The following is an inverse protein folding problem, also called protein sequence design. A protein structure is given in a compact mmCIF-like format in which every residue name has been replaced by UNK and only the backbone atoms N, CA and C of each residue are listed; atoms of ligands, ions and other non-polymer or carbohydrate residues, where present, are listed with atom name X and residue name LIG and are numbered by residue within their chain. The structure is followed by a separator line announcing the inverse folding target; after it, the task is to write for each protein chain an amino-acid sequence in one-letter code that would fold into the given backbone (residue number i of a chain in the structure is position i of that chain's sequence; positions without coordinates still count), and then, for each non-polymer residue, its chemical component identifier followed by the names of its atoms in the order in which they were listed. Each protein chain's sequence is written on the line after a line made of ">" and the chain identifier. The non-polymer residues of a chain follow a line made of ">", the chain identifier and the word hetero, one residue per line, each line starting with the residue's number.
data_IF_650983653815
#
_entry.id   IF_650983653815
#
_cell.length_a   1.000
_cell.length_b   1.000
_cell.length_c   1.000
_cell.angle_alpha   90.00
_cell.angle_beta   90.00
_cell.angle_gamma   90.00
#
_symmetry.space_group_name_H-M   'P 1'
#
loop_
_entity.id
_entity.type
_entity.pdbx_description
1 polymer ?
#
# COMPACT_ATOMS: atom_id res chain seq x y z
N UNK A 1 -1.67 -1.65 -6.83
CA UNK A 1 -2.31 -1.96 -5.72
C UNK A 1 -1.70 -1.04 -4.65
N UNK A 2 -2.63 -0.66 -3.16
CA UNK A 2 -1.57 0.29 -2.39
C UNK A 2 -1.87 -0.34 -0.75
N UNK A 3 -1.50 -0.49 0.05
CA UNK A 3 -1.68 -1.05 1.32
C UNK A 3 -2.43 -0.28 2.20
N UNK A 4 -3.23 -1.36 3.36
CA UNK A 4 -3.84 -0.07 3.50
C UNK A 4 -4.69 -0.47 4.90
N UNK A 5 -2.93 -1.45 5.59
CA UNK A 5 -3.53 -1.36 6.68
C UNK A 5 -3.29 -2.76 6.68
N UNK A 6 -3.78 -3.51 8.48
CA UNK A 6 -4.24 -4.78 8.56
C UNK A 6 -5.47 -5.08 9.22
N UNK A 7 -6.10 -6.58 8.88
CA UNK A 7 -7.56 -6.52 9.64
C UNK A 7 -7.57 -7.38 11.09
N UNK A 8 -8.21 -7.25 11.80
CA UNK A 8 -8.28 -7.34 13.30
C UNK A 8 -7.42 -8.51 13.59
N UNK A 9 -7.48 -9.56 12.56
CA UNK A 9 -6.62 -11.62 12.43
C UNK A 9 -5.49 -11.01 12.27
N UNK A 10 -5.04 -9.80 11.44
CA UNK A 10 -3.58 -9.34 11.95
C UNK A 10 -2.66 -9.95 9.83
N UNK A 11 -4.19 -9.94 9.15
CA UNK A 11 -3.80 -10.33 7.68
C UNK A 11 -3.52 -8.66 6.98
N UNK A 12 -2.48 -8.18 6.07
CA UNK A 12 -2.31 -7.48 5.38
C UNK A 12 -3.21 -7.11 4.33
N UNK A 13 -4.23 -5.39 4.48
CA UNK A 13 -4.99 -5.70 3.45
C UNK A 13 -4.57 -4.00 2.96
N UNK A 14 -5.42 -4.02 1.43
CA UNK A 14 -4.97 -3.48 0.35
C UNK A 14 -6.43 -2.82 -0.52
N UNK A 15 -6.41 -1.66 -1.50
CA UNK A 15 -6.95 -1.14 -1.97
C UNK A 15 -6.42 -0.70 -3.83
N UNK A 16 -7.20 -0.95 -4.53
CA UNK A 16 -6.88 -0.14 -6.00
C UNK A 16 -7.00 1.05 -6.08
N UNK A 17 -6.11 1.26 -6.77
CA UNK A 17 -6.92 2.66 -7.85
C UNK A 17 -7.17 2.43 -9.33
N UNK A 18 -8.03 3.08 -9.52
CA UNK A 18 -8.48 3.01 -10.67
C UNK A 18 -8.76 4.53 -11.39
N UNK A 19 -8.04 4.66 -12.51
CA UNK A 19 -8.35 5.85 -13.24
C UNK A 19 -8.50 5.82 -14.60
N UNK A 20 -8.54 7.02 -15.26
CA UNK A 20 -8.99 7.08 -17.10
C UNK A 20 -7.53 6.37 -18.00
N UNK A 21 -7.57 6.14 -19.13
CA UNK A 21 -6.43 5.57 -19.89
C UNK A 21 -5.49 6.70 -19.71
N UNK A 22 -4.23 6.30 -19.94
CA UNK A 22 -2.96 7.22 -19.55
C UNK A 22 -3.41 7.89 -18.05
N UNK A 23 -3.54 7.61 -17.26
CA UNK A 23 -3.56 8.49 -16.20
C UNK A 23 -2.59 8.15 -14.63
N UNK A 24 -1.91 7.66 -15.61
CA UNK A 24 -0.67 6.66 -13.90
C UNK A 24 -0.21 7.71 -13.66
N UNK A 25 0.69 8.70 -13.74
CA UNK A 25 1.06 9.61 -13.39
C UNK A 25 0.20 9.87 -11.81
N UNK A 26 -0.90 10.41 -11.49
CA UNK A 26 -1.63 10.86 -11.02
C UNK A 26 -2.04 9.75 -9.77
N UNK A 27 -2.19 8.38 -10.37
CA UNK A 27 -2.63 7.37 -9.87
C UNK A 27 -1.03 6.93 -9.02
N UNK A 28 -0.09 6.90 -9.58
CA UNK A 28 0.98 7.30 -8.81
C UNK A 28 1.72 8.35 -7.71
N UNK A 29 1.04 9.42 -7.56
CA UNK A 29 1.12 10.81 -6.78
C UNK A 29 0.51 10.23 -5.91
N UNK A 30 -1.02 9.71 -6.18
CA UNK A 30 -1.84 9.49 -4.77
C UNK A 30 -1.49 8.32 -4.37
N UNK A 31 -0.98 7.12 -4.96
CA UNK A 31 -0.22 5.98 -4.09
C UNK A 31 0.80 6.66 -3.21
N UNK A 32 1.66 7.67 -3.13
CA UNK A 32 2.38 8.21 -3.01
C UNK A 32 2.48 9.19 -2.01
N UNK A 33 1.19 10.39 -2.22
CA UNK A 33 0.48 10.96 -1.12
C UNK A 33 -0.25 10.11 0.25
N UNK A 34 -0.61 8.71 -0.29
CA UNK A 34 -1.03 7.79 0.75
C UNK A 34 -0.11 7.37 1.68
N UNK A 35 0.78 7.00 0.72
CA UNK A 35 1.86 5.96 1.79
C UNK A 35 3.05 7.45 2.51
N UNK A 36 2.93 8.55 2.23
CA UNK A 36 3.53 9.40 3.12
C UNK A 36 3.00 9.27 4.41
N UNK A 37 1.25 9.47 4.51
CA UNK A 37 0.74 9.97 5.45
C UNK A 37 0.46 8.54 6.51
N UNK A 38 0.69 7.14 5.90
CA UNK A 38 0.88 5.79 6.38
C UNK A 38 2.08 4.88 6.46
N UNK A 39 2.11 4.06 7.69
CA UNK A 39 3.21 3.33 7.81
C UNK A 39 3.03 2.18 7.98
N UNK A 40 1.80 1.49 6.79
CA UNK A 40 1.59 -0.02 6.43
C UNK A 40 2.94 -0.42 5.80
N UNK A 41 3.41 0.26 4.69
CA UNK A 41 4.50 0.11 4.20
C UNK A 41 6.03 -0.57 5.00
N UNK A 42 5.85 0.20 5.80
CA UNK A 42 7.09 0.06 6.76
C UNK A 42 7.20 -1.62 7.38
N UNK A 43 5.93 -2.16 7.50
CA UNK A 43 5.76 -3.20 7.88
C UNK A 43 5.77 -5.01 7.12
N UNK A 44 7.00 -5.39 7.53
CA UNK A 44 7.27 -6.85 7.44
C UNK A 44 6.81 -8.21 7.99
N UNK A 45 6.73 -8.98 6.98
CA UNK A 45 6.73 -9.96 7.87
C UNK A 45 7.89 -10.94 8.87
N UNK A 46 7.57 -11.40 9.64
CA UNK A 46 9.09 -11.66 10.26
C UNK A 46 9.93 -12.96 9.79
N UNK A 47 9.42 -13.49 9.06
CA UNK A 47 9.92 -14.49 8.03
C UNK A 47 10.86 -13.31 6.87
N UNK A 48 10.38 -12.36 6.69
CA UNK A 48 11.25 -11.80 5.76
C UNK A 48 12.34 -11.48 6.52
N UNK A 49 12.76 -11.50 7.48
CA UNK A 49 14.31 -10.61 8.57
C UNK A 49 14.60 -11.91 8.73
N UNK A 50 14.63 -12.82 8.60
CA UNK A 50 15.55 -14.25 8.65
C UNK A 50 15.92 -15.26 7.78
N UNK A 51 16.07 -14.04 6.45
CA UNK A 51 16.99 -14.47 5.24
C UNK A 51 17.92 -13.63 5.28
#
# INVERSE_FOLDING_TARGET
>A
SVPAGFTGNGLPAAFQLIGRPFAEARLLCLAHAYQGATDWHLRAPALAHEL
#
